data_IF_900918879357
#
_entry.id   IF_900918879357
#
_cell.length_a   1.000
_cell.length_b   1.000
_cell.length_c   1.000
_cell.angle_alpha   90.00
_cell.angle_beta   90.00
_cell.angle_gamma   90.00
#
_symmetry.space_group_name_H-M   'P 1'
#
loop_
_entity.id
_entity.type
_entity.pdbx_description
1 polymer ?
#
# COMPACT_ATOMS: atom_id res chain seq x y z
N UNK A 1 0.15 -9.72 4.71
CA UNK A 1 1.05 -10.67 4.50
C UNK A 1 1.67 -10.35 3.04
N UNK A 2 3.08 -10.81 2.99
CA UNK A 2 3.95 -10.01 2.06
C UNK A 2 4.18 -11.37 1.04
N UNK A 3 4.35 -11.25 -0.40
CA UNK A 3 5.00 -12.19 -0.86
C UNK A 3 5.97 -13.03 -0.33
N UNK A 4 7.18 -12.48 0.24
CA UNK A 4 8.11 -12.81 0.63
C UNK A 4 7.78 -14.00 2.21
N UNK A 5 7.03 -13.39 2.62
CA UNK A 5 6.62 -13.98 4.03
C UNK A 5 5.87 -15.00 3.76
N UNK A 6 5.05 -15.18 2.41
CA UNK A 6 4.36 -16.39 2.12
C UNK A 6 5.32 -17.58 1.65
N UNK A 7 6.09 -17.13 0.73
CA UNK A 7 7.02 -18.06 0.59
C UNK A 7 8.06 -18.56 1.52
N UNK A 8 8.60 -17.84 2.27
CA UNK A 8 9.13 -18.47 3.43
C UNK A 8 8.55 -19.26 4.39
N UNK A 9 7.05 -19.10 4.35
CA UNK A 9 6.15 -20.04 5.40
C UNK A 9 5.92 -21.12 4.39
N UNK A 10 5.70 -20.96 2.88
CA UNK A 10 5.76 -22.43 2.48
C UNK A 10 6.63 -23.47 2.46
N UNK A 11 7.87 -22.49 1.90
CA UNK A 11 9.18 -22.97 2.19
C UNK A 11 10.02 -24.00 3.63
N UNK A 12 9.55 -23.30 4.92
CA UNK A 12 9.55 -24.01 6.12
C UNK A 12 8.58 -25.12 6.23
N UNK A 13 7.51 -25.39 5.41
CA UNK A 13 6.55 -26.40 6.06
C UNK A 13 7.02 -27.50 4.93
N UNK A 14 7.29 -27.27 3.74
CA UNK A 14 7.87 -28.47 2.87
C UNK A 14 8.77 -29.02 3.37
N UNK A 15 9.86 -28.08 4.45
CA UNK A 15 11.00 -28.43 4.73
C UNK A 15 10.93 -29.70 5.86
N UNK A 16 9.95 -28.99 6.92
CA UNK A 16 9.73 -29.55 7.99
C UNK A 16 8.82 -31.18 7.75
N UNK A 17 8.37 -31.28 6.49
CA UNK A 17 7.43 -32.47 6.40
C UNK A 17 8.34 -33.47 5.50
N UNK A 18 9.37 -33.22 5.03
CA UNK A 18 10.38 -33.85 4.59
C UNK A 18 11.63 -34.60 5.49
N UNK A 19 11.55 -33.39 6.37
CA UNK A 19 12.52 -34.45 7.68
C UNK A 19 12.10 -35.46 8.48
N UNK A 20 10.54 -35.27 8.56
CA UNK A 20 9.77 -36.55 9.20
C UNK A 20 9.67 -37.97 8.73
N UNK A 21 10.34 -37.47 7.13
CA UNK A 21 9.90 -38.89 6.32
C UNK A 21 11.67 -39.26 6.35
N UNK A 22 12.13 -39.74 7.40
CA UNK A 22 13.44 -40.95 7.64
C UNK A 22 14.06 -41.24 6.25
N UNK A 23 14.79 -40.01 5.26
CA UNK A 23 15.88 -40.71 4.23
C UNK A 23 15.82 -39.32 2.96
N UNK A 24 15.23 -38.68 3.23
CA UNK A 24 15.06 -37.09 2.09
C UNK A 24 16.69 -37.25 1.83
N UNK A 25 17.73 -37.16 0.58
CA UNK A 25 18.72 -37.09 -0.07
C UNK A 25 18.54 -35.15 -0.06
N UNK A 26 19.58 -34.96 0.66
CA UNK A 26 20.01 -33.51 0.05
C UNK A 26 19.34 -33.35 -1.43
N UNK A 27 20.15 -33.66 -2.93
CA UNK A 27 19.46 -33.54 -3.77
C UNK A 27 17.39 -33.68 -3.80
N UNK A 28 16.59 -34.70 -3.08
CA UNK A 28 15.60 -34.58 -3.44
C UNK A 28 14.79 -33.52 -2.82
N UNK A 29 15.40 -32.79 -1.57
CA UNK A 29 14.64 -31.35 -0.97
C UNK A 29 15.21 -30.26 -2.25
N UNK A 30 16.35 -30.68 -2.97
CA UNK A 30 16.50 -29.18 -4.18
C UNK A 30 15.68 -30.15 -5.33
N UNK A 31 15.28 -30.88 -5.48
CA UNK A 31 14.56 -31.46 -6.79
C UNK A 31 13.04 -30.74 -6.58
N UNK A 32 12.61 -30.70 -4.68
CA UNK A 32 11.13 -30.49 -4.64
C UNK A 32 11.33 -29.48 -4.55
N UNK A 33 12.17 -28.24 -4.24
CA UNK A 33 12.52 -27.01 -4.12
C UNK A 33 12.47 -26.31 -5.71
N UNK A 34 13.05 -27.23 -6.04
CA UNK A 34 13.22 -26.27 -7.87
C UNK A 34 11.84 -26.97 -9.16
N UNK A 35 10.69 -27.39 -8.25
CA UNK A 35 9.64 -28.23 -9.19
C UNK A 35 8.91 -26.86 -8.96
N UNK A 36 8.75 -26.56 -10.25
CA UNK A 36 7.75 -25.10 -10.47
C UNK A 36 6.17 -25.23 -10.23
N UNK A 37 5.77 -26.84 -10.63
CA UNK A 37 4.26 -27.18 -10.01
C UNK A 37 4.03 -27.55 -8.53
N UNK A 38 5.45 -27.85 -7.80
CA UNK A 38 5.01 -27.54 -6.25
C UNK A 38 4.90 -25.70 -5.60
N UNK A 39 6.36 -25.64 -5.76
CA UNK A 39 6.71 -24.37 -5.55
C UNK A 39 7.26 -23.25 -6.62
N UNK A 40 5.82 -22.57 -6.95
CA UNK A 40 5.51 -21.46 -7.32
C UNK A 40 6.95 -20.48 -7.46
N UNK A 41 7.39 -20.28 -8.59
CA UNK A 41 8.75 -19.29 -8.66
C UNK A 41 8.10 -18.11 -7.99
N UNK A 42 9.09 -17.36 -7.58
CA UNK A 42 8.74 -15.77 -7.26
C UNK A 42 7.96 -14.51 -8.22
N UNK A 43 8.24 -14.88 -9.11
CA UNK A 43 7.04 -14.44 -10.26
C UNK A 43 5.50 -14.49 -9.74
N UNK A 44 5.40 -15.59 -9.92
CA UNK A 44 3.99 -16.45 -9.70
C UNK A 44 3.41 -16.26 -8.25
N UNK A 45 4.36 -16.12 -7.50
CA UNK A 45 4.07 -15.75 -6.24
C UNK A 45 3.56 -14.31 -6.12
N UNK A 46 4.01 -13.42 -6.62
CA UNK A 46 3.93 -11.82 -7.01
C UNK A 46 2.73 -11.59 -7.66
N UNK A 47 2.56 -12.65 -8.29
CA UNK A 47 1.45 -12.40 -9.58
C UNK A 47 0.35 -12.66 -9.15
N UNK A 48 0.26 -13.96 -8.04
CA UNK A 48 -0.98 -14.31 -7.36
C UNK A 48 -1.43 -13.40 -6.37
N UNK A 49 -0.16 -12.73 -5.72
CA UNK A 49 -0.63 -12.11 -4.78
C UNK A 49 -0.94 -10.57 -5.31
N UNK A 50 -0.62 -10.16 -6.50
CA UNK A 50 -1.27 -9.05 -6.42
C UNK A 50 -2.46 -9.01 -7.38
N UNK A 51 -3.02 -10.17 -7.96
CA UNK A 51 -4.39 -10.28 -8.25
C UNK A 51 -5.39 -10.89 -7.19
N UNK A 52 -4.96 -11.46 -6.25
CA UNK A 52 -5.55 -11.44 -4.80
C UNK A 52 -5.81 -10.47 -4.53
N UNK A 53 -4.78 -9.66 -4.49
CA UNK A 53 -5.29 -8.23 -3.09
C UNK A 53 -5.96 -6.82 -4.32
N UNK A 54 -5.75 -7.22 -5.44
CA UNK A 54 -6.40 -6.28 -6.94
C UNK A 54 -7.78 -6.85 -6.20
N UNK A 55 -8.63 -8.05 -6.25
CA UNK A 55 -9.66 -8.30 -6.38
C UNK A 55 -10.45 -7.93 -4.83
N UNK A 56 -9.47 -7.90 -3.69
CA UNK A 56 -9.60 -8.06 -2.46
C UNK A 56 -9.38 -6.07 -1.98
N UNK A 57 -8.82 -5.38 -2.67
CA UNK A 57 -8.38 -4.13 -2.23
C UNK A 57 -8.22 -3.12 -3.20
N UNK A 58 -8.83 -3.49 -4.29
CA UNK A 58 -9.06 -2.69 -5.71
C UNK A 58 -7.09 -2.46 -6.12
N UNK A 59 -6.99 -1.70 -7.45
CA UNK A 59 -5.51 -1.32 -8.35
C UNK A 59 -4.79 -0.29 -7.20
N UNK A 60 -3.61 -0.49 -7.30
CA UNK A 60 -2.85 0.70 -6.27
C UNK A 60 -2.10 1.48 -7.66
N UNK A 61 -2.51 1.52 -8.58
CA UNK A 61 -2.15 2.47 -9.32
C UNK A 61 -2.53 3.41 -9.50
N UNK A 62 -1.94 4.76 -9.77
CA UNK A 62 -2.53 6.21 -9.29
C UNK A 62 -3.71 6.47 -9.74
N UNK A 63 -4.37 5.99 -10.96
CA UNK A 63 -5.44 5.81 -10.85
C UNK A 63 -6.50 5.65 -10.28
N UNK A 64 -6.41 4.73 -9.25
CA UNK A 64 -7.42 4.20 -8.31
C UNK A 64 -7.48 5.22 -7.17
N UNK A 65 -6.61 5.97 -6.93
CA UNK A 65 -7.24 6.52 -5.44
C UNK A 65 -7.85 8.14 -6.11
N UNK A 66 -6.90 8.48 -7.01
CA UNK A 66 -8.00 9.97 -8.23
C UNK A 66 -9.13 9.54 -8.26
N UNK A 67 -9.51 8.16 -8.73
CA UNK A 67 -11.21 8.04 -8.81
C UNK A 67 -12.10 7.74 -7.77
N UNK A 68 -11.31 7.26 -6.93
CA UNK A 68 -12.22 6.81 -5.05
C UNK A 68 -12.28 8.58 -4.75
N UNK A 69 -11.19 9.28 -4.81
CA UNK A 69 -11.22 10.63 -4.52
C UNK A 69 -12.00 11.60 -5.30
N UNK A 70 -12.33 11.53 -6.67
CA UNK A 70 -13.18 11.75 -7.31
C UNK A 70 -14.66 11.48 -7.05
N UNK A 71 -14.76 10.46 -6.98
CA UNK A 71 -16.06 10.04 -6.50
C UNK A 71 -16.28 10.56 -4.66
N UNK A 72 -15.62 10.87 -3.90
CA UNK A 72 -15.59 10.80 -2.86
C UNK A 72 -15.65 12.73 -2.56
N UNK A 73 -15.12 13.25 -3.35
CA UNK A 73 -15.34 14.62 -3.18
C UNK A 73 -16.36 15.21 -3.08
N UNK A 74 -18.00 15.30 -3.78
CA UNK A 74 -19.27 15.83 -2.98
C UNK A 74 -19.36 15.73 -1.70
N UNK A 75 -19.28 14.15 -1.50
CA UNK A 75 -19.04 14.28 0.51
C UNK A 75 -18.58 14.99 1.07
N UNK A 76 -16.90 15.23 0.70
CA UNK A 76 -16.20 16.20 1.10
C UNK A 76 -16.49 17.23 1.39
N UNK A 77 -16.95 17.77 -0.48
CA UNK A 77 -17.62 19.65 -0.25
C UNK A 77 -18.66 19.38 0.56
N UNK A 78 -19.63 18.85 0.98
CA UNK A 78 -20.91 18.68 1.58
C UNK A 78 -20.98 19.34 3.25
N UNK A 79 -19.69 18.60 3.50
CA UNK A 79 -19.24 18.26 4.90
C UNK A 79 -18.58 20.03 4.70
N UNK A 80 -18.42 20.65 4.23
CA UNK A 80 -18.12 21.88 3.90
C UNK A 80 -15.99 22.04 3.82
N UNK A 81 -15.40 20.96 3.58
CA UNK A 81 -13.95 20.32 3.65
C UNK A 81 -13.86 20.58 1.57
N UNK A 82 -12.35 20.88 1.20
CA UNK A 82 -12.33 21.21 0.37
C UNK A 82 -11.27 19.78 -0.47
N UNK A 83 -11.44 19.28 -1.34
CA UNK A 83 -10.52 18.16 -1.76
C UNK A 83 -10.24 18.69 -3.39
N UNK A 84 -8.67 18.75 -3.58
CA UNK A 84 -8.19 19.38 -4.50
C UNK A 84 -7.04 18.14 -4.91
N UNK A 85 -7.86 17.59 -6.39
CA UNK A 85 -6.20 16.49 -7.13
C UNK A 85 -5.60 17.16 -8.31
N UNK A 86 -4.61 17.33 -7.78
CA UNK A 86 -3.62 17.51 -9.20
C UNK A 86 -2.84 16.13 -9.99
N UNK A 87 -3.04 15.74 -11.02
CA UNK A 87 -2.38 14.85 -11.50
C UNK A 87 -1.10 14.64 -11.86
N UNK A 88 0.14 15.70 -12.35
CA UNK A 88 0.60 16.00 -12.72
C UNK A 88 2.02 16.88 -12.31
N UNK A 89 2.56 17.30 -11.46
CA UNK A 89 2.74 15.83 -10.53
C UNK A 89 1.57 15.57 -9.58
N UNK A 90 1.47 14.12 -8.81
CA UNK A 90 0.36 13.29 -8.77
C UNK A 90 0.00 14.24 -6.74
N UNK A 91 -0.48 15.13 -6.63
CA UNK A 91 -0.66 15.80 -5.56
C UNK A 91 -2.35 16.17 -5.06
N UNK A 92 -2.45 15.25 -3.87
CA UNK A 92 -4.07 15.24 -3.21
C UNK A 92 -3.93 16.17 -2.19
N UNK A 93 -4.60 17.45 -2.02
CA UNK A 93 -4.98 18.46 -0.80
C UNK A 93 -6.36 18.15 -0.96
N UNK A 94 -6.85 17.79 0.84
CA UNK A 94 -7.44 17.51 1.60
C UNK A 94 -7.83 18.42 3.08
N UNK A 95 -8.21 19.46 2.53
CA UNK A 95 -8.95 20.90 3.85
C UNK A 95 -9.94 20.66 4.34
N UNK A 96 -10.27 20.38 5.77
CA UNK A 96 -11.43 19.92 6.77
C UNK A 96 -11.71 21.36 6.90
N UNK A 97 -13.17 21.53 7.73
CA UNK A 97 -13.47 22.72 7.83
C UNK A 97 -12.66 22.80 9.44
N UNK A 98 -11.86 22.01 10.42
CA UNK A 98 -11.19 22.37 11.35
C UNK A 98 -9.98 22.95 10.89
N UNK A 99 -9.15 22.51 9.83
CA UNK A 99 -8.23 23.47 9.47
C UNK A 99 -8.18 24.66 8.87
N UNK A 100 -9.69 24.93 8.60
CA UNK A 100 -9.77 26.26 8.07
C UNK A 100 -10.18 27.11 8.69
N UNK A 101 -10.33 26.88 10.02
CA UNK A 101 -10.62 27.40 11.45
C UNK A 101 -9.21 27.41 12.26
N UNK A 102 -8.61 26.85 12.23
CA UNK A 102 -7.24 26.88 12.96
C UNK A 102 -6.61 27.73 12.06
N UNK A 103 -6.59 27.89 10.69
CA UNK A 103 -5.84 29.04 9.92
C UNK A 103 -6.75 30.62 9.39
N UNK A 104 -7.47 30.39 10.36
CA UNK A 104 -7.71 31.89 11.02
C UNK A 104 -6.97 32.35 12.27
N UNK A 105 -6.27 31.60 12.79
CA UNK A 105 -5.61 32.51 14.29
C UNK A 105 -4.73 33.04 13.81
N UNK A 106 -3.90 34.11 14.30
CA UNK A 106 -3.24 34.84 14.14
C UNK A 106 -1.92 34.22 14.25
N UNK A 107 -1.33 33.19 15.00
CA UNK A 107 -0.19 32.10 14.99
C UNK A 107 -0.19 31.21 13.99
N UNK A 108 -1.58 31.16 12.94
CA UNK A 108 -1.49 29.90 12.09
C UNK A 108 -0.35 30.37 11.00
N UNK A 109 -0.11 31.83 11.18
CA UNK A 109 0.95 32.32 9.52
C UNK A 109 2.24 31.48 9.54
N UNK A 110 2.57 31.03 10.70
CA UNK A 110 3.78 30.81 10.86
C UNK A 110 3.83 28.95 11.37
N UNK A 111 2.66 28.13 11.42
CA UNK A 111 3.01 27.23 11.45
C UNK A 111 2.51 26.28 10.37
N UNK A 112 3.60 25.33 10.12
CA UNK A 112 3.08 24.07 9.11
C UNK A 112 3.01 22.97 9.69
N UNK A 113 1.88 22.55 9.82
CA UNK A 113 1.61 20.97 10.08
C UNK A 113 2.26 20.10 9.48
N UNK A 114 3.35 19.38 9.37
CA UNK A 114 3.70 17.61 8.68
C UNK A 114 3.62 16.91 9.21
N UNK A 115 1.94 16.54 8.98
CA UNK A 115 1.89 15.16 9.45
C UNK A 115 2.72 14.16 8.49
N UNK A 116 4.08 13.72 9.02
CA UNK A 116 5.06 12.71 8.37
C UNK A 116 4.64 11.27 8.74
N UNK A 117 3.25 11.10 9.18
CA UNK A 117 3.21 9.26 9.20
C UNK A 117 3.14 8.90 7.45
N UNK A 118 4.71 8.49 7.19
CA UNK A 118 4.36 8.32 5.86
C UNK A 118 4.12 6.49 6.60
N UNK A 119 2.80 6.33 6.38
CA UNK A 119 2.40 4.87 5.54
C UNK A 119 2.46 4.52 4.53
N UNK A 120 4.01 4.24 4.36
CA UNK A 120 4.17 3.55 3.00
C UNK A 120 2.97 2.56 2.85
N UNK A 121 2.18 2.42 2.33
CA UNK A 121 1.72 1.21 1.60
C UNK A 121 2.20 1.05 0.78
N UNK A 122 2.30 -0.19 0.50
CA UNK A 122 3.17 -1.39 -0.05
C UNK A 122 2.99 -1.07 -1.61
N UNK A 123 2.48 -0.19 -1.94
CA UNK A 123 3.28 0.76 -3.39
C UNK A 123 4.15 1.67 -3.08
N UNK A 124 4.91 2.01 -1.69
CA UNK A 124 5.78 3.25 -1.82
C UNK A 124 5.36 4.27 -2.35
N UNK A 125 3.82 4.45 -2.39
CA UNK A 125 3.20 6.04 -2.14
C UNK A 125 3.72 6.58 -0.72
N UNK A 126 4.15 7.93 -1.18
CA UNK A 126 4.48 8.71 0.59
C UNK A 126 3.36 9.71 0.63
N UNK A 127 2.52 9.72 1.01
CA UNK A 127 1.10 10.61 1.17
C UNK A 127 1.96 11.56 2.27
N UNK A 128 2.20 12.28 1.70
CA UNK A 128 2.71 13.73 2.29
C UNK A 128 1.53 14.56 2.27
N UNK A 129 1.42 15.09 3.89
CA UNK A 129 -0.60 15.99 3.90
C UNK A 129 0.57 17.35 4.02
N UNK A 130 0.79 18.31 2.66
CA UNK A 130 0.90 19.69 2.94
C UNK A 130 -0.11 20.65 3.52
N UNK A 131 0.12 20.86 4.53
CA UNK A 131 -0.71 22.24 4.70
C UNK A 131 0.24 23.59 4.07
N UNK A 132 -0.23 24.07 2.83
CA UNK A 132 0.22 25.15 2.42
C UNK A 132 -0.90 26.74 2.80
N UNK A 133 0.04 27.48 3.68
CA UNK A 133 -0.75 28.81 3.64
C UNK A 133 0.15 29.92 2.55
N UNK A 134 -0.69 30.60 1.57
CA UNK A 134 -0.23 31.96 0.78
C UNK A 134 -0.82 32.85 0.84
N UNK A 135 -0.56 33.67 0.50
CA UNK A 135 -0.95 35.32 0.99
C UNK A 135 -2.30 35.55 0.15
#
# INVERSE_FOLDING_TARGET
>A
MTPAVAKNYHEVKLTANINDDCQGSSMDLIKTLADAQINPTDRQVVWLYDTWRSENYGDRFDKGVCEILETKKPLYEKSGGILEISNNPLCIVIITPLMMRAHKMPFSKDIVFVDSTGSCDQSGSCITFFFFCSF
#
